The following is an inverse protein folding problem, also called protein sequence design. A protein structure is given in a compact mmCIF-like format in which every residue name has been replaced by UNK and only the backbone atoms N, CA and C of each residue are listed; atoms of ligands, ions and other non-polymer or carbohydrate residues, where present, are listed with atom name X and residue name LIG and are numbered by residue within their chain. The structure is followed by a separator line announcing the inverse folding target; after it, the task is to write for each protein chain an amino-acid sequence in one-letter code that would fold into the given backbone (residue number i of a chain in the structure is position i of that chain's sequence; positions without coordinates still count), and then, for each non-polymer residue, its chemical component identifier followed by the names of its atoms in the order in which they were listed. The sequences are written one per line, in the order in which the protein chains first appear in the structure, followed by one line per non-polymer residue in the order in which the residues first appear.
data_IF_058604729871
#
_entry.id   IF_058604729871
#
_cell.length_a   1.000
_cell.length_b   1.000
_cell.length_c   1.000
_cell.angle_alpha   90.00
_cell.angle_beta   90.00
_cell.angle_gamma   90.00
#
_symmetry.space_group_name_H-M   'P 1'
#
loop_
_entity.id
_entity.type
_entity.pdbx_description
1 polymer ?
#
# COMPACT_ATOMS: atom_id res chain seq x y z
N UNK A 1 -3.18 -26.04 -2.94
CA UNK A 1 -3.85 -24.85 -2.23
C UNK A 1 -5.12 -25.65 -1.41
N UNK A 2 -5.01 -25.87 -0.17
CA UNK A 2 -6.33 -26.19 0.41
C UNK A 2 -7.50 -24.92 0.53
N UNK A 3 -8.77 -25.03 1.05
CA UNK A 3 -9.68 -24.21 0.63
C UNK A 3 -9.45 -23.17 2.26
N UNK A 4 -8.88 -23.71 2.94
CA UNK A 4 -8.58 -22.87 3.95
C UNK A 4 -7.45 -21.58 3.52
N UNK A 5 -6.55 -21.97 2.72
CA UNK A 5 -5.42 -21.38 2.47
C UNK A 5 -6.05 -19.91 1.46
N UNK A 6 -7.39 -20.85 0.22
CA UNK A 6 -7.82 -19.79 -0.67
C UNK A 6 -8.77 -18.83 0.39
N UNK A 7 -9.39 -18.95 1.24
CA UNK A 7 -10.18 -17.92 1.82
C UNK A 7 -9.39 -17.28 2.51
N UNK A 8 -8.12 -17.69 3.23
CA UNK A 8 -7.20 -16.60 3.85
C UNK A 8 -6.46 -15.90 2.78
N UNK A 9 -5.82 -15.89 1.74
CA UNK A 9 -5.25 -15.66 0.38
C UNK A 9 -6.76 -14.00 0.08
N UNK A 10 -7.71 -15.27 -0.49
CA UNK A 10 -9.14 -14.07 -0.73
C UNK A 10 -9.49 -12.54 0.53
N UNK A 11 -10.05 -13.24 1.82
CA UNK A 11 -9.67 -12.29 2.66
C UNK A 11 -8.83 -11.16 3.20
N UNK A 12 -7.47 -11.55 2.63
CA UNK A 12 -6.02 -10.99 3.06
C UNK A 12 -5.89 -9.95 1.90
N UNK A 13 -6.32 -10.37 0.50
CA UNK A 13 -6.89 -9.60 -0.72
C UNK A 13 -7.36 -8.92 -0.92
N UNK A 14 -9.09 -8.69 -0.27
CA UNK A 14 -10.21 -7.68 -0.22
C UNK A 14 -9.98 -6.65 1.17
N UNK A 15 -8.97 -6.80 2.08
CA UNK A 15 -8.61 -6.17 3.22
C UNK A 15 -7.65 -5.46 2.55
N UNK A 16 -6.45 -5.97 2.00
CA UNK A 16 -5.16 -5.16 1.32
C UNK A 16 -6.05 -4.00 0.19
N UNK A 17 -6.98 -4.30 -0.24
CA UNK A 17 -7.47 -3.38 -1.18
C UNK A 17 -8.42 -2.28 -0.87
N UNK A 18 -9.35 -2.71 0.40
CA UNK A 18 -10.30 -1.72 1.08
C UNK A 18 -9.00 -0.59 1.50
N UNK A 19 -8.30 -1.16 1.93
CA UNK A 19 -7.24 -0.56 2.55
C UNK A 19 -6.37 0.24 2.20
N UNK A 20 -5.91 0.36 1.04
CA UNK A 20 -5.48 0.62 -0.46
C UNK A 20 -6.15 1.84 -0.90
N UNK A 21 -7.48 1.37 -0.86
CA UNK A 21 -8.51 2.51 -1.26
C UNK A 21 -8.52 3.33 -0.73
N UNK A 22 -8.96 3.07 0.90
CA UNK A 22 -8.85 4.36 1.89
C UNK A 22 -7.51 5.17 2.09
N UNK A 23 -6.59 3.99 2.13
CA UNK A 23 -5.34 5.33 2.50
C UNK A 23 -5.32 6.06 1.19
N UNK A 24 -5.37 5.68 -0.30
CA UNK A 24 -5.15 6.42 -1.04
C UNK A 24 -6.15 7.86 -1.36
N UNK A 25 -7.66 7.48 -0.63
CA UNK A 25 -8.43 8.74 -0.63
C UNK A 25 -7.90 9.19 0.57
N UNK A 26 -7.61 9.37 1.64
CA UNK A 26 -7.26 9.59 2.60
C UNK A 26 -6.07 10.43 2.13
N UNK A 27 -5.01 9.91 1.47
CA UNK A 27 -3.77 10.63 1.09
C UNK A 27 -3.64 11.82 -0.27
N UNK A 28 -4.77 11.49 -0.84
CA UNK A 28 -5.30 12.79 -1.74
C UNK A 28 -5.95 14.12 -1.41
N UNK A 29 -6.07 14.25 0.05
CA UNK A 29 -5.87 15.55 0.66
C UNK A 29 -4.74 16.18 0.65
N UNK A 30 -3.76 15.43 0.32
CA UNK A 30 -2.32 16.80 -0.34
C UNK A 30 -2.52 17.28 -1.31
N UNK A 31 -3.46 17.06 -2.20
CA UNK A 31 -3.76 17.57 -3.46
C UNK A 31 -3.61 19.03 -2.85
N UNK A 32 -4.81 19.32 -1.52
CA UNK A 32 -5.69 20.41 -1.05
C UNK A 32 -4.33 21.61 -0.16
N UNK A 33 -3.25 20.55 -0.03
CA UNK A 33 -2.23 21.11 1.15
C UNK A 33 -0.91 21.27 0.76
N UNK A 34 -0.35 22.18 -0.15
CA UNK A 34 0.15 22.50 -0.95
C UNK A 34 1.31 22.91 0.44
N UNK A 35 1.27 23.50 1.57
CA UNK A 35 1.75 23.36 2.54
C UNK A 35 3.13 22.10 2.85
N UNK A 36 2.22 20.91 2.66
CA UNK A 36 2.86 19.68 3.24
C UNK A 36 2.90 19.28 1.85
N UNK A 37 3.55 19.48 0.65
CA UNK A 37 4.27 19.13 -0.51
C UNK A 37 6.16 18.75 -0.22
N UNK A 38 6.57 19.48 0.77
CA UNK A 38 7.73 19.79 1.16
C UNK A 38 8.17 18.21 1.74
N UNK A 39 7.39 17.88 2.65
CA UNK A 39 7.66 16.93 3.26
C UNK A 39 7.10 15.37 2.82
N UNK A 40 5.93 15.30 2.47
CA UNK A 40 5.32 14.34 2.02
C UNK A 40 5.36 13.86 0.24
N UNK A 41 5.71 14.74 -0.46
CA UNK A 41 5.61 14.46 -2.15
C UNK A 41 6.93 14.08 -1.95
N UNK A 42 7.76 13.03 -1.94
CA UNK A 42 8.70 12.78 -1.48
C UNK A 42 9.05 11.96 -3.06
N UNK A 43 8.17 11.45 -3.17
CA UNK A 43 8.88 10.70 -5.06
C UNK A 43 8.72 11.69 -6.52
N UNK A 44 7.79 12.43 -5.92
CA UNK A 44 7.76 13.97 -7.01
C UNK A 44 9.05 14.17 -7.05
N UNK A 45 9.56 14.90 -5.81
CA UNK A 45 10.96 15.49 -5.75
C UNK A 45 11.40 14.49 -6.24
N UNK A 46 11.70 13.21 -5.91
CA UNK A 46 13.10 12.77 -6.31
C UNK A 46 13.00 12.55 -7.91
N UNK A 47 11.89 12.30 -8.47
CA UNK A 47 11.95 12.15 -10.09
C UNK A 47 11.35 13.39 -10.84
N UNK A 48 10.84 14.31 -10.48
CA UNK A 48 10.57 15.29 -11.64
C UNK A 48 10.91 16.91 -10.42
N UNK A 49 11.85 16.66 -9.68
CA UNK A 49 11.88 17.81 -8.94
C UNK A 49 11.39 19.18 -8.75
N UNK A 50 11.38 20.31 -8.63
CA UNK A 50 10.63 21.28 -7.87
C UNK A 50 8.67 21.10 -8.37
N UNK A 51 7.83 21.65 -7.71
CA UNK A 51 6.76 21.54 -7.82
C UNK A 51 6.15 22.52 -8.66
N UNK A 52 5.70 22.10 -9.65
CA UNK A 52 5.24 23.63 -10.21
C UNK A 52 3.64 23.27 -10.93
N UNK A 53 3.02 21.72 -10.06
CA UNK A 53 1.49 22.02 -10.35
C UNK A 53 0.96 20.92 -9.66
N UNK A 54 0.21 20.40 -8.71
CA UNK A 54 -1.27 19.64 -7.66
C UNK A 54 -1.06 17.65 -8.83
N UNK A 55 -1.22 18.39 -10.39
CA UNK A 55 -0.77 17.50 -11.29
C UNK A 55 0.07 16.54 -11.66
N UNK A 56 1.17 17.42 -11.10
CA UNK A 56 2.90 16.70 -10.67
C UNK A 56 2.89 15.84 -9.37
N UNK A 57 2.18 15.71 -8.91
CA UNK A 57 2.17 14.80 -7.52
C UNK A 57 1.65 13.46 -7.97
N UNK A 58 3.10 12.60 -7.69
CA UNK A 58 2.82 10.93 -8.24
C UNK A 58 1.72 10.25 -6.84
N UNK A 59 0.77 9.89 -7.43
CA UNK A 59 -0.47 8.86 -6.68
C UNK A 59 0.32 7.91 -5.52
N UNK A 60 1.92 7.76 -5.48
CA UNK A 60 2.67 7.19 -4.44
C UNK A 60 2.91 8.19 -3.23
N UNK A 61 2.68 9.26 -3.27
CA UNK A 61 2.96 10.33 -2.09
C UNK A 61 1.19 10.15 -1.42
N UNK A 62 0.19 10.10 -2.08
CA UNK A 62 -0.70 10.14 -1.51
C UNK A 62 -0.58 8.98 -0.28
N UNK A 63 0.29 8.24 -0.37
CA UNK A 63 0.79 7.23 0.40
C UNK A 63 1.04 7.75 1.85
N UNK A 64 2.36 8.24 1.39
CA UNK A 64 3.30 8.79 2.37
C UNK A 64 2.27 10.10 3.44
N UNK A 65 1.43 10.76 2.40
CA UNK A 65 0.65 11.78 2.85
C UNK A 65 -0.42 10.99 4.11
N UNK A 66 -1.01 9.91 3.97
CA UNK A 66 -1.81 9.45 4.22
C UNK A 66 -1.18 8.53 5.53
N UNK A 67 0.06 8.23 5.21
CA UNK A 67 0.94 7.35 6.37
C UNK A 67 1.59 8.20 8.09
N UNK A 68 1.58 9.55 7.04
CA UNK A 68 1.63 11.01 8.59
C UNK A 68 0.49 11.38 9.05
N UNK A 69 -0.67 11.54 8.25
CA UNK A 69 -1.89 11.77 9.25
C UNK A 69 -2.81 10.69 9.34
N UNK A 70 -3.00 9.69 8.96
CA UNK A 70 -4.12 8.29 8.79
C UNK A 70 -2.98 6.76 8.78
N UNK A 71 -2.32 6.78 9.73
CA UNK A 71 -1.28 6.01 9.91
C UNK A 71 -2.28 4.17 9.81
N UNK A 72 -3.35 4.39 10.44
CA UNK A 72 -4.09 3.30 10.97
C UNK A 72 -4.40 2.60 9.24
N UNK A 73 -5.14 2.83 8.63
CA UNK A 73 -5.77 2.25 7.71
C UNK A 73 -4.19 1.65 6.32
N UNK A 74 -3.12 2.36 6.55
CA UNK A 74 -1.91 1.91 5.92
C UNK A 74 -1.30 1.47 6.60
N UNK A 75 -1.16 1.08 8.11
CA UNK A 75 -0.62 0.19 8.49
C UNK A 75 -1.89 -1.13 8.21
N UNK A 76 -2.56 -1.73 8.22
CA UNK A 76 -3.40 -2.51 7.55
C UNK A 76 -3.25 -2.65 6.52
N UNK A 77 -3.24 -2.07 5.59
CA UNK A 77 -2.45 -2.42 4.12
C UNK A 77 -1.26 -3.01 3.76
N UNK A 78 -0.19 -2.37 4.58
CA UNK A 78 1.05 -3.04 4.90
C UNK A 78 1.15 -4.20 5.44
N UNK A 79 0.34 -4.39 6.64
CA UNK A 79 0.64 -5.63 7.45
C UNK A 79 -0.64 -7.08 6.59
N UNK A 80 -1.55 -6.79 5.66
CA UNK A 80 -2.43 -7.61 5.12
C UNK A 80 -1.65 -8.16 3.44
N UNK A 81 -0.54 -6.89 3.33
CA UNK A 81 0.51 -7.23 2.08
C UNK A 81 1.43 -7.89 2.59
N UNK A 82 1.93 -7.84 3.37
CA UNK A 82 3.05 -8.87 4.15
C UNK A 82 2.38 -10.34 4.58
N UNK A 83 0.82 -10.51 5.03
CA UNK A 83 0.68 -11.47 5.10
C UNK A 83 0.48 -12.37 4.10
N UNK A 84 -0.03 -11.41 2.80
CA UNK A 84 -0.05 -12.62 1.67
C UNK A 84 1.52 -13.17 0.98
N UNK A 85 2.15 -12.62 1.28
CA UNK A 85 3.35 -12.71 0.23
C UNK A 85 4.09 -14.14 1.57
N UNK A 86 3.93 -13.83 2.63
CA UNK A 86 4.38 -14.76 3.51
C UNK A 86 3.39 -15.79 3.48
N UNK A 87 2.36 -16.09 3.02
CA UNK A 87 1.41 -17.00 3.02
C UNK A 87 1.37 -17.78 1.47
N UNK A 88 1.90 -16.95 0.54
CA UNK A 88 2.32 -17.19 -1.15
C UNK A 88 3.52 -17.84 -0.55
N UNK A 89 4.05 -17.50 -0.22
CA UNK A 89 5.89 -17.98 -0.10
C UNK A 89 6.09 -19.49 0.49
N UNK A 90 5.02 -19.53 1.47
CA UNK A 90 4.31 -20.83 2.34
C UNK A 90 3.67 -21.85 1.61
N UNK A 91 3.14 -21.46 0.76
CA UNK A 91 2.41 -22.48 0.03
C UNK A 91 3.32 -23.08 -0.93
N UNK A 92 3.66 -22.02 -1.81
CA UNK A 92 5.24 -22.33 -2.72
C UNK A 92 5.96 -23.68 -2.24
N UNK A 93 6.80 -22.70 -0.76
CA UNK A 93 7.51 -23.97 0.27
C UNK A 93 7.05 -25.02 0.56
N UNK A 94 6.13 -25.30 0.89
CA UNK A 94 5.35 -26.59 0.87
C UNK A 94 4.91 -27.50 -0.13
N UNK A 95 4.44 -26.82 -1.28
CA UNK A 95 4.46 -27.49 -2.46
C UNK A 95 5.44 -28.19 -3.45
N UNK A 96 6.86 -27.42 -2.53
CA UNK A 96 7.93 -28.12 -3.20
C UNK A 96 8.42 -29.41 -2.66
N UNK A 97 8.45 -29.36 -0.83
CA UNK A 97 8.64 -30.06 -0.28
C UNK A 97 7.63 -31.36 -0.39
N UNK A 98 6.66 -31.17 -0.91
CA UNK A 98 5.29 -32.69 -0.92
C UNK A 98 5.61 -33.47 -2.53
N UNK A 99 6.61 -33.24 -3.07
CA UNK A 99 7.03 -33.36 -4.14
C UNK A 99 8.06 -34.40 -4.43
N UNK A 100 8.59 -34.65 -2.99
CA UNK A 100 10.19 -35.47 -2.87
C UNK A 100 9.42 -36.37 -1.76
#
# INVERSE_FOLDING_TARGET
MTINQMVQLGGSFLLFISSTLISWYQGSNLIDNPDEWEYTAKFTNYFKGSYSNYKDIYQVDFFIYAAKFYPGWVVVMIISFIYMIVLSVYIIYKRKNNKI
#
